data_IF_170063807926
#
_entry.id   IF_170063807926
#
_cell.length_a   1.000
_cell.length_b   1.000
_cell.length_c   1.000
_cell.angle_alpha   90.00
_cell.angle_beta   90.00
_cell.angle_gamma   90.00
#
_symmetry.space_group_name_H-M   'P 1'
#
loop_
_entity.id
_entity.type
_entity.pdbx_description
1 polymer ?
#
# COMPACT_ATOMS: atom_id res chain seq x y z
N UNK A 1 15.66 -16.30 13.14
CA UNK A 1 14.61 -16.34 12.33
C UNK A 1 13.27 -15.82 13.08
N UNK A 2 13.29 -16.02 13.48
CA UNK A 2 11.89 -15.85 14.65
C UNK A 2 11.38 -13.83 14.21
N UNK A 3 12.68 -12.99 14.83
CA UNK A 3 11.89 -11.38 14.14
C UNK A 3 12.15 -11.20 12.86
N UNK A 4 12.73 -11.85 11.70
CA UNK A 4 12.24 -11.13 10.45
C UNK A 4 10.72 -11.99 9.32
N UNK A 5 10.66 -13.14 9.83
CA UNK A 5 9.06 -13.16 9.89
C UNK A 5 7.74 -12.28 10.73
N UNK A 6 8.06 -12.26 12.00
CA UNK A 6 7.48 -10.88 12.70
C UNK A 6 7.10 -10.13 12.40
N UNK A 7 8.28 -9.16 11.70
CA UNK A 7 8.42 -7.94 10.75
C UNK A 7 7.64 -8.35 9.62
N UNK A 8 8.04 -9.13 8.90
CA UNK A 8 7.24 -9.77 7.65
C UNK A 8 5.58 -9.61 7.80
N UNK A 9 5.48 -10.48 8.50
CA UNK A 9 3.59 -10.59 8.75
C UNK A 9 3.35 -9.27 9.37
N UNK A 10 3.89 -8.78 9.95
CA UNK A 10 3.28 -7.27 10.60
C UNK A 10 3.11 -6.39 9.24
N UNK A 11 4.45 -5.86 8.47
CA UNK A 11 4.07 -5.24 7.64
C UNK A 11 3.09 -6.41 6.31
N UNK A 12 2.89 -7.22 6.06
CA UNK A 12 1.87 -8.12 5.63
C UNK A 12 0.57 -7.04 5.90
N UNK A 13 0.06 -7.45 7.61
CA UNK A 13 -1.08 -7.03 7.89
C UNK A 13 -1.05 -5.64 7.79
N UNK A 14 0.06 -4.45 7.86
CA UNK A 14 0.06 -3.28 7.38
C UNK A 14 -0.94 -3.05 6.08
N UNK A 15 0.11 -3.41 5.37
CA UNK A 15 -0.25 -3.42 3.99
C UNK A 15 -2.02 -3.66 3.47
N UNK A 16 -2.62 -4.76 4.39
CA UNK A 16 -3.49 -5.23 3.74
C UNK A 16 -5.03 -4.15 4.54
N UNK A 17 -4.53 -3.37 5.22
CA UNK A 17 -5.38 -2.62 6.19
C UNK A 17 -4.81 -1.21 5.31
N UNK A 18 -4.00 -1.14 5.05
CA UNK A 18 -3.79 -0.02 4.05
C UNK A 18 -4.37 0.10 2.71
N UNK A 19 -4.70 -1.36 1.91
CA UNK A 19 -4.99 -1.42 0.95
C UNK A 19 -6.52 -1.22 0.95
N UNK A 20 -7.41 -1.59 1.93
CA UNK A 20 -8.60 -1.51 2.20
C UNK A 20 -8.92 0.29 2.68
N UNK A 21 -8.35 0.49 3.50
CA UNK A 21 -8.76 2.20 3.45
C UNK A 21 -8.62 2.84 2.10
N UNK A 22 -7.43 2.56 1.18
CA UNK A 22 -7.31 3.10 -0.50
C UNK A 22 -8.76 2.81 -1.06
N UNK A 23 -8.77 1.84 -0.86
CA UNK A 23 -10.61 1.07 -1.32
C UNK A 23 -11.68 2.08 -0.99
N UNK A 24 -11.69 2.47 0.55
CA UNK A 24 -12.85 2.92 0.90
C UNK A 24 -12.55 4.73 0.73
N UNK A 25 -11.51 5.10 0.82
CA UNK A 25 -11.15 6.50 0.36
C UNK A 25 -11.69 6.41 -0.89
N UNK A 26 -11.67 5.31 -2.43
CA UNK A 26 -11.40 6.20 -3.30
C UNK A 26 -13.01 5.80 -3.44
N UNK A 27 -14.00 5.00 -3.20
CA UNK A 27 -15.43 5.10 -3.41
C UNK A 27 -15.65 6.30 -2.51
N UNK A 28 -15.59 6.54 -1.28
CA UNK A 28 -15.92 8.13 -0.10
C UNK A 28 -15.55 9.08 -1.89
N UNK A 29 -14.43 9.53 -2.09
CA UNK A 29 -14.41 10.64 -2.89
C UNK A 29 -15.08 10.39 -3.88
N UNK A 30 -15.14 9.29 -4.85
CA UNK A 30 -16.48 9.84 -5.79
C UNK A 30 -17.79 9.84 -5.50
N UNK A 31 -18.34 9.76 -4.09
CA UNK A 31 -19.89 9.79 -3.75
C UNK A 31 -19.86 10.71 -3.36
N UNK A 32 -18.96 11.53 -2.59
CA UNK A 32 -18.96 12.81 -1.51
C UNK A 32 -19.27 13.98 -2.81
N UNK A 33 -20.27 14.72 -2.46
CA UNK A 33 -20.29 16.26 -2.74
C UNK A 33 -19.58 17.53 -1.88
N UNK A 34 -18.90 16.82 -0.68
CA UNK A 34 -18.28 17.52 0.22
C UNK A 34 -17.18 18.29 -0.43
N UNK A 35 -16.68 19.04 -0.69
CA UNK A 35 -15.09 19.27 -1.28
C UNK A 35 -14.22 19.33 -0.13
N UNK A 36 -14.85 19.81 1.39
CA UNK A 36 -13.76 19.93 2.23
C UNK A 36 -13.63 18.62 2.84
N UNK A 37 -14.50 17.29 2.29
CA UNK A 37 -14.31 16.47 2.62
C UNK A 37 -12.99 15.51 1.85
N UNK A 38 -13.40 16.14 0.72
CA UNK A 38 -12.76 15.73 -1.17
C UNK A 38 -11.08 16.09 -0.20
N UNK A 39 -10.71 17.07 -0.41
CA UNK A 39 -9.62 17.39 -0.16
C UNK A 39 -8.98 16.72 0.89
N UNK A 40 -9.59 16.22 1.82
CA UNK A 40 -8.93 15.72 3.21
C UNK A 40 -8.56 14.24 2.77
N UNK A 41 -10.02 13.28 2.19
CA UNK A 41 -9.66 11.86 1.36
C UNK A 41 -8.67 12.01 0.34
N UNK A 42 -8.25 13.05 -0.35
CA UNK A 42 -7.44 13.29 -1.67
C UNK A 42 -5.85 13.28 -0.31
N UNK A 43 -5.42 14.12 0.58
CA UNK A 43 -4.32 14.14 1.40
C UNK A 43 -4.06 12.51 2.24
N UNK A 44 -5.44 12.08 2.52
CA UNK A 44 -5.16 10.84 3.72
C UNK A 44 -4.56 9.87 2.32
N UNK A 45 -5.25 9.93 1.23
CA UNK A 45 -4.52 8.88 0.01
C UNK A 45 -2.89 9.03 -0.21
N UNK A 46 -2.84 10.17 0.00
CA UNK A 46 -1.31 10.58 -0.60
C UNK A 46 -0.17 9.99 0.55
N UNK A 47 -0.67 10.06 1.83
CA UNK A 47 0.01 9.80 3.26
C UNK A 47 0.17 8.18 2.80
N UNK A 48 -1.31 7.37 3.07
CA UNK A 48 -1.03 5.87 3.08
C UNK A 48 -0.29 5.67 1.51
N UNK A 49 -0.47 6.44 0.44
CA UNK A 49 0.33 5.94 -0.65
C UNK A 49 1.91 5.80 -0.23
N UNK A 50 2.20 6.44 0.17
CA UNK A 50 4.05 6.68 0.58
C UNK A 50 4.34 5.99 2.01
N UNK A 51 3.35 5.62 2.58
CA UNK A 51 3.64 4.55 3.70
C UNK A 51 3.41 2.67 3.03
N UNK A 52 2.99 2.82 1.68
CA UNK A 52 2.49 1.34 1.27
C UNK A 52 4.24 1.37 0.20
N UNK A 53 4.53 2.42 -0.26
CA UNK A 53 6.33 2.96 -1.08
C UNK A 53 7.22 2.52 -0.22
N UNK A 54 7.12 2.97 1.18
CA UNK A 54 7.86 2.64 2.25
C UNK A 54 8.53 0.99 2.52
N UNK A 55 7.10 0.58 2.23
CA UNK A 55 6.80 -0.92 3.23
C UNK A 55 7.43 -1.92 1.95
N UNK A 56 7.07 -1.26 0.15
CA UNK A 56 7.69 -1.94 -0.88
C UNK A 56 9.14 -2.11 -0.71
N UNK A 57 10.08 -0.78 -0.85
CA UNK A 57 11.53 -0.76 -0.61
C UNK A 57 11.96 -1.80 0.88
N UNK A 58 11.09 -1.33 1.88
CA UNK A 58 11.93 -3.14 3.11
C UNK A 58 11.08 -4.04 2.03
N UNK A 59 10.25 -4.36 1.66
CA UNK A 59 10.30 -5.53 1.01
C UNK A 59 11.19 -6.12 0.11
N UNK A 60 11.28 -4.94 -0.76
CA UNK A 60 12.90 -4.97 -2.05
C UNK A 60 13.92 -6.05 -1.18
N UNK A 61 14.00 -5.10 -0.02
CA UNK A 61 15.63 -5.53 0.90
C UNK A 61 15.28 -6.55 1.26
N UNK A 62 14.39 -7.09 1.85
CA UNK A 62 13.98 -8.47 2.71
C UNK A 62 14.17 -9.56 1.20
N UNK A 63 13.48 -9.25 0.33
CA UNK A 63 13.68 -10.29 -0.66
C UNK A 63 15.08 -10.51 -1.51
N UNK A 64 15.65 -9.52 -1.34
CA UNK A 64 17.35 -9.58 -1.73
C UNK A 64 18.48 -10.31 -0.81
N UNK A 65 17.76 -9.92 0.40
CA UNK A 65 18.38 -11.26 1.39
C UNK A 65 18.23 -12.45 1.94
N UNK A 66 16.87 -12.88 1.50
CA UNK A 66 16.54 -13.86 2.03
C UNK A 66 16.75 -15.21 0.85
N UNK A 67 17.42 -16.28 1.66
CA UNK A 67 17.91 -17.38 1.06
C UNK A 67 16.15 -18.88 0.76
N UNK A 68 15.94 -18.63 1.57
CA UNK A 68 14.56 -19.60 2.21
C UNK A 68 13.42 -19.66 1.01
N UNK A 69 12.95 -21.12 1.42
CA UNK A 69 12.46 -21.66 0.57
C UNK A 69 10.87 -21.35 0.68
N UNK A 70 10.45 -20.39 1.08
CA UNK A 70 9.16 -19.89 1.77
C UNK A 70 9.03 -18.25 1.57
N UNK A 71 8.92 -17.92 0.45
CA UNK A 71 9.21 -16.06 0.67
C UNK A 71 7.81 -15.15 1.56
N UNK A 72 7.62 -15.32 2.38
CA UNK A 72 6.77 -14.27 2.62
C UNK A 72 7.01 -12.42 2.44
N UNK A 73 8.60 -12.30 2.41
CA UNK A 73 8.62 -11.21 1.46
C UNK A 73 8.49 -11.10 0.20
N UNK A 74 8.61 -11.96 -0.51
CA UNK A 74 8.19 -11.93 -2.10
C UNK A 74 6.43 -11.32 -1.95
N UNK A 75 5.63 -12.65 -1.35
CA UNK A 75 4.40 -11.92 -0.93
C UNK A 75 3.99 -10.37 -1.00
N UNK A 76 5.17 -9.93 0.08
CA UNK A 76 4.72 -8.60 0.75
C UNK A 76 5.63 -7.60 -0.47
N UNK A 77 6.41 -7.90 -0.93
CA UNK A 77 6.90 -7.53 -2.94
C UNK A 77 5.85 -7.41 -3.42
N UNK A 78 5.39 -8.70 -4.08
CA UNK A 78 4.72 -8.24 -4.78
C UNK A 78 3.04 -7.89 -4.56
N UNK A 79 2.56 -7.93 -3.69
CA UNK A 79 1.40 -7.15 -3.09
C UNK A 79 1.15 -5.25 -2.87
N UNK A 80 2.54 -4.75 -2.20
CA UNK A 80 2.73 -3.46 -2.54
C UNK A 80 3.18 -3.18 -3.43
N UNK A 81 4.05 -4.18 -4.27
CA UNK A 81 4.18 -3.53 -5.68
C UNK A 81 2.84 -3.50 -6.87
N UNK A 82 1.69 -4.60 -6.84
CA UNK A 82 0.11 -3.72 -7.27
C UNK A 82 -0.24 -2.78 -6.59
N UNK A 83 -0.67 -2.83 -5.30
CA UNK A 83 -0.99 -1.38 -4.75
C UNK A 83 -0.65 -0.32 -5.08
N UNK A 84 0.91 -0.04 -5.77
CA UNK A 84 1.55 0.76 -6.20
C UNK A 84 0.79 1.45 -7.58
N UNK A 85 0.96 0.34 -8.47
CA UNK A 85 0.70 0.48 -9.55
C UNK A 85 -1.04 0.62 -9.60
N UNK A 86 -1.98 -0.03 -8.86
CA UNK A 86 -3.07 0.32 -9.55
C UNK A 86 -3.27 1.69 -8.71
N UNK A 87 -3.02 2.54 -8.05
CA UNK A 87 -3.04 3.65 -7.59
C UNK A 87 -2.58 4.64 -8.18
N UNK A 88 -1.01 4.43 -9.17
CA UNK A 88 -0.68 5.15 -10.31
C UNK A 88 -1.49 5.26 -11.44
N UNK A 89 -2.06 4.62 -11.56
CA UNK A 89 -3.15 4.42 -12.93
C UNK A 89 -4.29 5.55 -12.38
N UNK A 90 -4.54 5.29 -11.61
CA UNK A 90 -6.25 6.20 -10.74
C UNK A 90 -5.14 7.87 -10.70
N UNK A 91 -4.01 7.86 -10.23
CA UNK A 91 -4.05 9.67 -9.99
C UNK A 91 -3.74 10.10 -12.05
N UNK A 92 -3.84 9.50 -12.77
CA UNK A 92 -3.99 9.59 -14.22
C UNK A 92 -5.31 9.75 -14.68
N UNK A 93 -5.70 9.19 -14.20
CA UNK A 93 -7.57 8.86 -14.56
C UNK A 93 -8.55 10.22 -13.56
N UNK A 94 -8.50 10.19 -12.29
CA UNK A 94 -9.23 11.74 -11.74
C UNK A 94 -8.71 12.70 -12.07
N UNK A 95 -7.52 12.93 -12.55
CA UNK A 95 -7.39 14.51 -12.49
C UNK A 95 -7.47 15.06 -14.21
N UNK A 96 -8.27 14.16 -15.10
CA UNK A 96 -8.85 14.79 -16.39
C UNK A 96 -10.11 15.14 -15.92
#
# INVERSE_FOLDING_TARGET
MKESQSLTNNLLMEVEILSNRLRNIKQSYKTTENKALRERLFSENKNIFKRVNEIYKIAELLNKKNSEKIKFSNLLFEISKRILNENKFESNLFFL
#
